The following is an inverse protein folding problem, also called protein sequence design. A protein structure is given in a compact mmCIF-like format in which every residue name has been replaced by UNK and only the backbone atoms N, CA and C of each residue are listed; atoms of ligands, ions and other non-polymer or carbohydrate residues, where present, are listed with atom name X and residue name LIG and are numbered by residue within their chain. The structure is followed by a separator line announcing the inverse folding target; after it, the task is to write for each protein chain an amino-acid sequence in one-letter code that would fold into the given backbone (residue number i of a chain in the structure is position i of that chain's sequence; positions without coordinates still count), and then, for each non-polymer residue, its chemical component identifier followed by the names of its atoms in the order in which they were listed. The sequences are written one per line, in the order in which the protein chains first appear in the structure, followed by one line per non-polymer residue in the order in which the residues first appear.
data_IF_399083267166
#
_entry.id   IF_399083267166
#
_cell.length_a   1.000
_cell.length_b   1.000
_cell.length_c   1.000
_cell.angle_alpha   90.00
_cell.angle_beta   90.00
_cell.angle_gamma   90.00
#
_symmetry.space_group_name_H-M   'P 1'
#
loop_
_entity.id
_entity.type
_entity.pdbx_description
1 polymer ?
#
# COMPACT_ATOMS: atom_id res chain seq x y z
N UNK A 1 5.36 32.02 21.66
CA UNK A 1 5.05 32.87 20.45
C UNK A 1 6.25 32.65 19.74
N UNK A 2 6.14 32.49 18.45
CA UNK A 2 7.65 31.88 17.36
C UNK A 2 8.32 33.09 17.59
N UNK A 3 9.69 32.74 17.39
CA UNK A 3 10.86 34.19 16.77
C UNK A 3 10.00 34.34 15.12
N UNK A 4 10.58 35.73 15.20
CA UNK A 4 10.31 36.03 13.89
C UNK A 4 11.46 35.34 12.69
N UNK A 5 12.67 34.59 13.34
CA UNK A 5 12.96 33.70 12.58
C UNK A 5 12.68 32.20 11.90
N UNK A 6 11.38 32.07 13.58
CA UNK A 6 11.15 30.14 13.44
C UNK A 6 9.83 30.50 12.46
N UNK A 7 8.99 32.02 12.29
CA UNK A 7 7.68 32.00 11.32
C UNK A 7 7.90 32.21 10.40
N UNK A 8 9.35 32.84 9.67
CA UNK A 8 9.58 33.07 8.43
C UNK A 8 9.76 31.59 7.98
N UNK A 9 10.92 30.53 8.68
CA UNK A 9 11.04 29.30 8.85
C UNK A 9 9.87 28.16 8.39
N UNK A 10 8.50 28.27 9.14
CA UNK A 10 7.29 27.64 9.35
C UNK A 10 6.87 28.23 7.66
N UNK A 11 6.72 29.72 7.83
CA UNK A 11 6.12 30.21 6.12
C UNK A 11 6.95 29.38 5.17
N UNK A 12 8.12 28.96 5.06
CA UNK A 12 9.13 29.49 3.72
C UNK A 12 9.62 27.96 3.39
N UNK A 13 9.39 26.85 4.91
CA UNK A 13 10.00 25.72 4.52
C UNK A 13 8.58 24.86 3.95
N UNK A 14 8.82 24.60 2.06
CA UNK A 14 7.95 23.76 1.93
C UNK A 14 6.40 23.60 1.92
N UNK A 15 5.97 24.67 2.33
CA UNK A 15 4.79 24.76 2.18
C UNK A 15 4.22 25.71 1.25
N UNK A 16 3.98 24.83 -0.03
CA UNK A 16 3.07 26.23 -1.37
C UNK A 16 2.01 25.81 -1.06
N UNK A 17 0.78 26.49 -1.15
CA UNK A 17 -0.62 26.10 -0.60
C UNK A 17 -0.46 25.72 -2.62
N UNK A 18 -0.77 24.49 -2.41
CA UNK A 18 -1.36 23.53 -3.53
C UNK A 18 -2.03 23.23 -2.87
N UNK A 19 -3.13 23.92 -4.07
CA UNK A 19 -5.01 23.13 -3.44
C UNK A 19 -4.51 21.41 -3.73
N UNK A 20 -5.21 20.58 -2.55
CA UNK A 20 -5.16 19.31 -2.59
C UNK A 20 -6.65 18.80 -2.98
N UNK A 21 -6.78 18.42 -3.69
CA UNK A 21 -8.07 17.30 -4.32
C UNK A 21 -8.57 16.68 -3.41
N UNK A 22 -9.50 17.09 -2.62
CA UNK A 22 -10.26 16.53 -1.07
C UNK A 22 -11.53 15.56 -1.93
N UNK A 23 -11.90 15.85 -3.54
CA UNK A 23 -13.08 15.35 -4.12
C UNK A 23 -12.31 14.34 -4.67
N UNK A 24 -11.24 13.42 -5.16
CA UNK A 24 -10.99 12.20 -5.45
C UNK A 24 -10.02 11.33 -4.77
N UNK A 25 -10.36 10.11 -4.48
CA UNK A 25 -9.36 9.23 -4.13
C UNK A 25 -8.36 9.33 -4.56
N UNK A 26 -7.17 8.56 -3.87
CA UNK A 26 -5.76 8.55 -4.54
C UNK A 26 -5.17 7.68 -5.83
N UNK A 27 -6.20 6.48 -5.52
CA UNK A 27 -6.08 5.40 -6.56
C UNK A 27 -6.69 5.94 -8.05
N UNK A 28 -7.92 6.85 -7.79
CA UNK A 28 -8.67 7.09 -9.30
C UNK A 28 -7.74 8.17 -10.23
N UNK A 29 -7.26 8.85 -9.02
CA UNK A 29 -6.25 9.89 -10.07
C UNK A 29 -4.97 8.62 -10.49
N UNK A 30 -4.65 7.90 -10.10
CA UNK A 30 -3.15 7.08 -10.62
C UNK A 30 -4.03 6.12 -11.96
N UNK A 31 -5.28 5.63 -12.04
CA UNK A 31 -5.95 5.10 -12.65
C UNK A 31 -6.06 6.26 -13.99
N UNK A 32 -6.27 7.15 -13.47
CA UNK A 32 -6.89 8.41 -15.04
C UNK A 32 -5.33 8.74 -15.37
N UNK A 33 -4.08 8.43 -14.71
CA UNK A 33 -2.80 8.44 -14.93
C UNK A 33 -2.43 7.27 -16.23
N UNK A 34 -2.75 6.06 -15.41
CA UNK A 34 -3.13 5.49 -16.55
C UNK A 34 -3.21 4.83 -17.51
N UNK A 35 -4.57 5.47 -17.87
CA UNK A 35 -5.23 5.78 -19.34
C UNK A 35 -4.58 6.48 -19.78
N UNK A 36 -4.04 7.97 -19.22
CA UNK A 36 -3.86 9.10 -20.12
C UNK A 36 -2.38 8.75 -20.66
N UNK A 37 -1.43 8.41 -20.11
CA UNK A 37 -0.16 8.36 -19.92
C UNK A 37 0.73 6.81 -19.50
N UNK A 38 0.20 5.85 -20.64
CA UNK A 38 0.10 4.08 -20.01
C UNK A 38 1.62 3.85 -19.95
N UNK A 39 2.38 4.35 -21.26
CA UNK A 39 3.72 4.13 -21.42
C UNK A 39 4.80 4.31 -20.23
N UNK A 40 4.24 5.89 -19.66
CA UNK A 40 5.46 6.58 -18.87
C UNK A 40 6.00 5.51 -17.61
N UNK A 41 6.91 5.86 -17.39
CA UNK A 41 7.46 5.15 -15.92
C UNK A 41 7.34 5.81 -14.75
N UNK A 42 6.47 4.92 -14.04
CA UNK A 42 5.84 5.16 -12.75
C UNK A 42 7.42 4.90 -11.57
N UNK A 43 7.93 3.48 -12.27
CA UNK A 43 8.72 3.45 -11.14
C UNK A 43 10.10 2.61 -12.09
N UNK A 44 11.10 3.09 -11.46
CA UNK A 44 12.85 2.54 -11.65
C UNK A 44 13.06 1.97 -10.45
N UNK A 45 13.73 0.87 -9.88
CA UNK A 45 15.03 0.61 -9.06
C UNK A 45 16.15 1.21 -8.80
N UNK A 46 16.89 1.51 -7.89
CA UNK A 46 18.24 2.08 -8.18
C UNK A 46 19.26 0.58 -8.25
N UNK A 47 18.89 -0.39 -8.04
CA UNK A 47 19.65 -1.45 -7.56
C UNK A 47 19.29 -2.32 -8.57
N UNK A 48 18.30 -2.14 -9.80
CA UNK A 48 18.61 -3.06 -10.97
C UNK A 48 17.55 -2.07 -11.84
N UNK A 49 17.97 -1.34 -12.98
CA UNK A 49 17.88 -0.73 -14.07
C UNK A 49 16.75 -1.35 -14.93
N UNK A 50 16.40 -2.87 -15.19
CA UNK A 50 15.49 -3.89 -15.85
C UNK A 50 14.48 -3.89 -14.74
N UNK A 51 14.42 -3.28 -13.52
CA UNK A 51 13.03 -3.80 -12.83
C UNK A 51 12.75 -2.36 -12.50
N UNK A 52 12.11 -2.05 -13.73
CA UNK A 52 11.17 -0.61 -13.99
C UNK A 52 9.57 -1.41 -14.14
N UNK A 53 8.59 -0.20 -13.75
CA UNK A 53 6.81 -0.46 -14.22
C UNK A 53 6.79 0.69 -15.00
N UNK A 54 6.01 0.19 -16.13
CA UNK A 54 5.15 1.54 -16.65
C UNK A 54 3.87 1.92 -15.69
N UNK A 55 3.18 3.49 -15.77
CA UNK A 55 1.87 3.69 -15.31
C UNK A 55 0.27 2.54 -15.68
N UNK A 56 0.69 1.77 -16.70
CA UNK A 56 0.08 0.92 -16.61
C UNK A 56 -0.06 -0.54 -16.14
N UNK A 57 1.26 -1.02 -16.39
CA UNK A 57 1.83 -2.06 -15.68
C UNK A 57 1.43 -1.71 -14.15
N UNK A 58 1.69 -0.64 -13.36
CA UNK A 58 1.43 -0.52 -12.32
C UNK A 58 0.20 -0.89 -11.58
N UNK A 59 -0.90 -0.12 -12.70
CA UNK A 59 -2.14 0.23 -12.36
C UNK A 59 -2.63 -1.47 -12.38
N UNK A 60 -2.59 -1.91 -13.31
CA UNK A 60 -2.83 -3.16 -13.72
C UNK A 60 -2.39 -4.38 -12.74
N UNK A 61 -1.08 -4.68 -12.45
CA UNK A 61 -0.72 -5.28 -11.26
C UNK A 61 -1.62 -5.19 -10.02
N UNK A 62 -1.59 -3.43 -9.28
CA UNK A 62 -2.29 -3.37 -8.18
C UNK A 62 -4.03 -3.72 -8.30
N UNK A 63 -4.24 -3.85 -9.94
CA UNK A 63 -5.69 -3.90 -9.87
C UNK A 63 -5.95 -5.84 -9.89
N UNK A 64 -4.88 -6.14 -10.02
CA UNK A 64 -4.63 -8.03 -9.98
C UNK A 64 -5.33 -8.12 -8.30
N UNK A 65 -3.99 -7.83 -7.64
CA UNK A 65 -4.18 -7.96 -6.41
C UNK A 65 -5.21 -7.48 -5.57
N UNK A 66 -5.85 -6.16 -5.65
CA UNK A 66 -6.84 -5.32 -5.61
C UNK A 66 -8.22 -7.03 -5.32
N UNK A 67 -8.50 -7.46 -6.81
CA UNK A 67 -9.36 -8.56 -7.32
C UNK A 67 -9.24 -9.63 -6.41
N UNK A 68 -7.79 -10.22 -5.61
CA UNK A 68 -7.49 -11.12 -5.17
C UNK A 68 -7.45 -10.85 -4.14
N UNK A 69 -7.47 -9.57 -3.05
CA UNK A 69 -7.80 -9.57 -1.72
C UNK A 69 -9.32 -9.34 -1.52
N UNK A 70 -9.92 -8.49 -2.48
CA UNK A 70 -11.58 -8.55 -2.17
C UNK A 70 -11.72 -10.06 -2.16
N UNK A 71 -12.01 -11.28 -3.63
CA UNK A 71 -12.76 -12.24 -3.72
C UNK A 71 -12.25 -13.54 -3.11
N UNK A 72 -10.60 -13.21 -2.61
CA UNK A 72 -10.16 -14.58 -1.58
C UNK A 72 -10.59 -14.29 -0.33
N UNK A 73 -9.41 -13.23 0.01
CA UNK A 73 -9.51 -12.66 1.33
C UNK A 73 -10.28 -11.72 1.92
N UNK A 74 -11.47 -11.42 1.20
CA UNK A 74 -12.69 -11.01 1.84
C UNK A 74 -12.64 -9.58 2.72
N UNK A 75 -11.66 -8.52 1.77
CA UNK A 75 -11.07 -7.16 2.50
C UNK A 75 -12.38 -6.48 2.01
N UNK A 76 -12.57 -5.74 2.62
CA UNK A 76 -13.90 -4.45 2.09
C UNK A 76 -13.44 -3.27 2.67
N UNK A 77 -13.76 -1.85 2.65
CA UNK A 77 -13.33 -0.99 3.16
C UNK A 77 -13.34 -0.82 4.13
N UNK A 78 -12.90 0.15 5.10
CA UNK A 78 -12.36 -0.11 6.37
C UNK A 78 -11.95 -1.24 7.47
N UNK A 79 -11.25 -1.70 6.54
CA UNK A 79 -10.65 -3.04 7.44
C UNK A 79 -8.86 -2.16 7.01
N UNK A 80 -8.35 -3.23 8.37
CA UNK A 80 -6.66 -2.61 8.40
C UNK A 80 -6.04 -3.86 8.21
N UNK A 81 -5.35 -3.80 6.60
CA UNK A 81 -4.27 -4.32 6.22
C UNK A 81 -2.92 -4.29 6.73
N UNK A 82 -2.27 -5.48 7.18
CA UNK A 82 -0.80 -5.19 7.78
C UNK A 82 0.23 -5.18 6.63
N UNK A 83 1.11 -4.73 6.43
CA UNK A 83 2.49 -4.54 4.88
C UNK A 83 3.38 -4.53 6.06
N UNK A 84 4.18 -5.63 5.69
CA UNK A 84 5.86 -6.09 6.16
C UNK A 84 6.49 -5.95 5.18
N UNK A 85 6.92 -4.78 4.85
CA UNK A 85 8.19 -5.16 3.53
C UNK A 85 8.54 -4.00 3.61
N UNK A 86 10.11 -3.82 3.26
CA UNK A 86 10.36 -2.76 2.84
C UNK A 86 10.79 -2.01 1.28
N UNK A 87 10.69 -0.67 0.97
CA UNK A 87 10.48 0.25 0.08
C UNK A 87 11.46 -0.48 -0.73
N UNK A 88 10.06 -0.94 -1.59
CA UNK A 88 10.30 -1.78 -3.20
C UNK A 88 9.33 -1.09 -4.16
N UNK A 89 9.10 -1.74 -5.55
CA UNK A 89 7.76 -2.33 -6.04
C UNK A 89 6.69 -2.86 -5.62
N UNK A 90 7.24 -3.75 -5.22
CA UNK A 90 5.86 -4.65 -4.62
C UNK A 90 5.19 -3.80 -3.53
N UNK A 91 5.73 -2.76 -2.51
CA UNK A 91 5.22 -1.98 -1.38
C UNK A 91 4.27 -1.08 -2.44
N UNK A 92 4.86 -0.24 -3.70
CA UNK A 92 3.88 0.61 -4.52
C UNK A 92 2.80 -0.23 -4.65
N UNK A 93 3.09 -1.23 -5.57
CA UNK A 93 1.88 -1.88 -5.75
C UNK A 93 0.66 -2.50 -4.70
N UNK A 94 1.57 -2.75 -3.54
CA UNK A 94 0.40 -3.20 -2.27
C UNK A 94 -0.48 -1.93 -1.89
N UNK A 95 0.14 -1.24 -1.61
CA UNK A 95 -0.49 0.46 -1.22
C UNK A 95 -1.62 0.84 -2.12
N UNK A 96 -1.21 0.95 -3.40
CA UNK A 96 -2.18 0.85 -4.59
C UNK A 96 -3.61 0.18 -4.50
N UNK A 97 -2.74 -0.96 -4.61
CA UNK A 97 -4.17 -2.40 -4.28
C UNK A 97 -5.11 -2.20 -3.42
N UNK A 98 -4.48 -1.84 -1.87
CA UNK A 98 -5.00 -1.67 -0.41
C UNK A 98 -6.07 -0.26 -0.84
N UNK A 99 -5.46 0.74 -1.30
CA UNK A 99 -6.23 2.04 -1.98
C UNK A 99 -7.44 1.81 -3.00
N UNK A 100 -7.32 1.02 -3.70
CA UNK A 100 -8.38 0.12 -4.52
C UNK A 100 -9.50 -0.77 -4.29
N UNK A 101 -9.22 -1.33 -2.38
CA UNK A 101 -9.60 -1.90 -1.85
C UNK A 101 -10.79 -1.36 -0.56
N UNK A 102 -9.89 -0.17 -0.57
CA UNK A 102 -10.89 1.16 0.23
C UNK A 102 -10.23 0.94 1.49
N UNK A 103 -8.87 -0.21 1.85
CA UNK A 103 -8.49 -0.63 3.22
C UNK A 103 -7.50 0.54 3.11
N UNK A 104 -7.30 0.41 4.84
CA UNK A 104 -6.18 1.40 5.82
C UNK A 104 -5.07 0.50 5.43
N UNK A 105 -3.81 0.49 5.12
CA UNK A 105 -2.26 -0.09 5.71
C UNK A 105 -2.25 -0.06 6.81
N UNK A 106 -1.44 -0.91 7.68
CA UNK A 106 -1.13 -0.65 8.40
C UNK A 106 0.69 -1.29 8.38
N UNK A 107 1.58 -0.26 7.99
CA UNK A 107 2.97 -0.76 7.87
C UNK A 107 3.35 -1.28 9.44
N UNK A 108 4.24 -2.45 8.53
CA UNK A 108 4.73 -3.05 10.25
C UNK A 108 6.58 -3.07 9.37
N UNK A 109 7.46 -2.81 10.56
CA UNK A 109 9.09 -3.84 10.37
C UNK A 109 9.10 -5.09 10.69
N UNK A 110 9.55 -6.19 9.42
CA UNK A 110 9.75 -7.21 9.68
C UNK A 110 11.01 -7.40 10.64
N UNK A 111 11.88 -6.65 10.77
CA UNK A 111 12.79 -6.56 11.83
C UNK A 111 13.08 -6.37 13.07
N UNK A 112 11.14 -6.00 13.78
CA UNK A 112 11.20 -5.69 14.80
C UNK A 112 11.20 -7.64 15.74
N UNK A 113 11.14 -7.61 16.68
CA UNK A 113 11.08 -8.55 18.02
C UNK A 113 9.96 -9.35 17.08
N UNK A 114 9.63 -10.53 16.82
CA UNK A 114 8.75 -11.54 16.23
C UNK A 114 7.31 -11.23 17.69
N UNK A 115 7.68 -11.31 18.99
CA UNK A 115 6.66 -11.25 19.99
C UNK A 115 5.70 -9.73 19.83
N UNK A 116 6.74 -8.79 19.83
CA UNK A 116 6.16 -7.47 19.59
C UNK A 116 5.33 -7.10 18.68
N UNK A 117 5.45 -8.01 17.00
CA UNK A 117 4.81 -7.76 15.69
C UNK A 117 3.48 -8.27 16.52
N UNK A 118 4.13 -9.97 16.58
CA UNK A 118 2.44 -10.39 17.20
C UNK A 118 1.60 -9.38 18.08
N UNK A 119 1.87 -8.86 19.62
CA UNK A 119 1.36 -8.11 20.19
C UNK A 119 0.37 -7.16 19.22
N UNK A 120 1.27 -6.57 18.50
CA UNK A 120 0.65 -5.40 17.65
C UNK A 120 -0.52 -5.97 16.68
N UNK A 121 -0.27 -7.19 15.85
CA UNK A 121 -1.55 -7.94 15.23
C UNK A 121 -2.58 -8.20 15.43
N UNK A 122 -2.21 -8.80 16.66
CA UNK A 122 -3.26 -9.15 18.02
C UNK A 122 -4.29 -7.97 18.35
N UNK A 123 -3.33 -6.88 18.99
CA UNK A 123 -3.97 -5.73 19.40
C UNK A 123 -4.66 -5.19 18.41
N UNK A 124 -4.49 -4.81 17.29
CA UNK A 124 -4.88 -4.64 15.62
C UNK A 124 -6.23 -5.14 15.08
N UNK A 125 -6.17 -6.79 15.78
CA UNK A 125 -7.26 -7.29 14.93
C UNK A 125 -7.11 -7.45 13.46
N UNK A 126 -6.09 -7.39 13.17
CA UNK A 126 -5.29 -7.66 11.76
C UNK A 126 -5.63 -9.10 11.44
N UNK A 127 -6.53 -9.42 10.31
CA UNK A 127 -6.83 -10.31 9.68
C UNK A 127 -5.65 -10.54 8.51
N UNK A 128 -5.41 -9.74 7.46
CA UNK A 128 -4.98 -10.22 6.26
C UNK A 128 -3.25 -9.06 6.82
N UNK A 129 -1.91 -9.73 6.20
CA UNK A 129 -0.84 -9.61 6.62
C UNK A 129 -0.05 -9.45 4.88
N UNK A 130 0.41 -8.78 4.43
CA UNK A 130 1.13 -8.47 2.93
C UNK A 130 2.97 -8.47 3.44
N UNK A 131 3.22 -9.21 2.91
CA UNK A 131 4.49 -9.96 2.62
C UNK A 131 5.57 -9.90 1.80
N UNK A 132 6.65 -9.63 1.48
CA UNK A 132 7.71 -9.85 0.80
C UNK A 132 8.69 -10.80 1.64
N UNK A 133 8.28 -12.29 0.76
CA UNK A 133 9.32 -13.31 1.94
C UNK A 133 11.14 -13.21 1.81
N UNK A 134 11.36 -12.34 0.83
CA UNK A 134 12.82 -12.30 0.83
C UNK A 134 13.36 -11.26 1.79
N UNK A 135 12.47 -10.37 2.82
CA UNK A 135 12.73 -9.82 3.50
C UNK A 135 11.91 -10.35 4.91
N UNK A 136 11.35 -11.33 4.97
CA UNK A 136 10.50 -11.79 6.08
C UNK A 136 11.12 -12.42 6.48
N UNK A 137 11.73 -12.84 7.94
CA UNK A 137 12.51 -13.69 8.45
C UNK A 137 11.68 -15.05 8.56
N UNK A 138 12.11 -16.38 8.73
CA UNK A 138 11.14 -17.50 8.75
C UNK A 138 10.46 -17.23 10.17
N UNK A 139 11.11 -17.06 11.59
CA UNK A 139 10.74 -16.23 12.78
C UNK A 139 9.88 -15.82 12.47
N UNK A 140 9.40 -14.71 11.84
CA UNK A 140 8.08 -14.28 11.73
C UNK A 140 7.22 -14.67 11.37
N UNK A 141 7.01 -15.51 10.51
CA UNK A 141 5.79 -16.62 10.04
C UNK A 141 5.48 -17.12 10.94
N UNK A 142 6.11 -17.49 11.67
CA UNK A 142 5.73 -18.44 13.23
C UNK A 142 4.95 -17.46 13.97
N UNK A 143 5.20 -16.14 14.10
CA UNK A 143 4.39 -15.25 15.16
C UNK A 143 3.29 -14.40 14.74
N UNK A 144 3.23 -14.73 13.30
CA UNK A 144 1.60 -14.33 12.88
C UNK A 144 0.78 -14.88 13.59
N UNK A 145 -0.06 -14.17 14.23
CA UNK A 145 -1.34 -15.12 14.95
C UNK A 145 -2.23 -15.95 13.58
N UNK A 146 -2.64 -17.22 13.84
CA UNK A 146 -2.96 -18.59 13.05
C UNK A 146 -4.22 -17.36 12.21
N UNK A 147 -4.88 -16.54 13.11
CA UNK A 147 -6.10 -16.76 12.52
C UNK A 147 -5.84 -15.23 11.19
N UNK A 148 -4.62 -14.84 11.60
CA UNK A 148 -4.50 -13.82 10.39
C UNK A 148 -3.87 -14.53 8.66
N UNK A 149 -4.12 -14.13 7.75
CA UNK A 149 -4.06 -14.80 6.10
C UNK A 149 -2.35 -14.02 5.82
N UNK A 150 -1.53 -14.68 6.13
CA UNK A 150 -0.29 -14.26 5.45
C UNK A 150 -0.17 -14.05 3.71
N UNK A 151 -0.05 -12.88 3.24
CA UNK A 151 0.03 -13.61 1.56
C UNK A 151 1.80 -13.01 1.33
N UNK A 152 2.47 -13.57 0.77
CA UNK A 152 3.57 -13.50 -0.10
C UNK A 152 3.69 -12.87 -1.49
N UNK A 153 3.70 -11.56 -1.35
CA UNK A 153 3.24 -10.66 -2.95
C UNK A 153 4.22 -11.17 -3.77
N UNK A 154 5.28 -11.30 -3.38
CA UNK A 154 6.26 -11.78 -4.35
C UNK A 154 5.83 -12.79 -5.42
N UNK A 155 5.47 -13.95 -4.84
CA UNK A 155 4.61 -15.16 -5.27
C UNK A 155 3.65 -15.03 -5.74
N UNK A 156 2.79 -14.37 -5.85
CA UNK A 156 1.57 -13.68 -6.70
C UNK A 156 1.48 -13.04 -7.71
N UNK A 157 1.42 -13.64 -8.78
CA UNK A 157 1.36 -13.56 -10.26
C UNK A 157 -0.09 -13.02 -10.75
N UNK A 158 -1.04 -13.36 -10.04
CA UNK A 158 -2.34 -12.49 -10.32
C UNK A 158 -3.08 -13.22 -11.44
N UNK A 159 -2.47 -13.93 -12.50
CA UNK A 159 -2.65 -14.13 -14.20
C UNK A 159 -4.37 -14.73 -13.97
N UNK A 160 -4.82 -15.31 -12.80
CA UNK A 160 -6.39 -15.35 -13.13
C UNK A 160 -7.52 -14.70 -12.62
N UNK A 161 -6.66 -13.40 -11.84
CA UNK A 161 -7.41 -12.18 -11.70
C UNK A 161 -7.39 -10.60 -12.48
N UNK A 162 -8.99 -10.46 -12.59
CA UNK A 162 -8.76 -9.07 -13.39
C UNK A 162 -7.62 -8.47 -13.18
N UNK A 163 -7.57 -7.24 -14.72
CA UNK A 163 -6.52 -6.06 -14.58
C UNK A 163 -7.20 -4.89 -14.83
N UNK A 164 -8.32 -4.81 -14.43
CA UNK A 164 -9.62 -3.64 -14.94
C UNK A 164 -9.45 -3.20 -13.07
N UNK A 165 -9.76 -1.54 -13.01
CA UNK A 165 -10.28 -1.07 -12.26
C UNK A 165 -11.34 -1.39 -11.59
N UNK A 166 -11.01 -1.59 -10.15
CA UNK A 166 -12.31 -2.19 -9.28
C UNK A 166 -13.42 -0.77 -8.82
N UNK A 167 -14.59 -1.26 -8.97
CA UNK A 167 -15.40 -0.29 -8.78
C UNK A 167 -16.12 -0.39 -7.21
N UNK A 168 -15.38 0.09 -6.39
CA UNK A 168 -15.91 0.05 -4.72
C UNK A 168 -16.91 1.40 -4.62
N UNK A 169 -17.81 1.22 -3.80
CA UNK A 169 -18.14 2.52 -3.21
C UNK A 169 -17.12 2.99 -1.76
N UNK A 170 -15.94 3.63 -2.06
CA UNK A 170 -14.98 4.24 -0.95
C UNK A 170 -15.25 5.19 -0.96
N UNK A 171 -15.35 6.17 0.20
CA UNK A 171 -15.03 7.47 1.02
C UNK A 171 -13.87 7.96 0.29
N UNK A 172 -14.16 9.13 0.23
CA UNK A 172 -12.67 10.24 0.39
C UNK A 172 -12.45 10.54 1.23
N UNK A 173 -13.17 10.30 2.42
CA UNK A 173 -12.70 10.43 3.81
C UNK A 173 -12.27 9.10 4.30
N UNK A 174 -12.03 7.78 3.70
CA UNK A 174 -11.92 6.62 4.30
C UNK A 174 -10.25 7.07 4.71
N UNK A 175 -10.21 6.18 6.29
CA UNK A 175 -8.87 5.76 6.32
C UNK A 175 -7.89 5.22 5.35
N UNK A 176 -6.66 5.74 4.99
CA UNK A 176 -5.60 4.96 3.95
C UNK A 176 -4.49 4.66 4.62
N UNK A 177 -4.19 4.95 5.73
CA UNK A 177 -2.99 4.80 6.53
C UNK A 177 -3.33 4.29 8.10
N UNK A 178 -2.10 3.79 8.66
CA UNK A 178 -2.49 3.54 10.05
C UNK A 178 -0.85 3.84 10.57
N UNK A 179 -0.94 4.41 12.08
CA UNK A 179 0.26 4.69 12.47
C UNK A 179 0.51 3.73 14.00
#
# INVERSE_FOLDING_TARGET
MLSVTESHRVQNLGYHEVPFDQEHQIHTRIEQIAVQQPDRIAYRSADDPGQRRTCRELNERANRLAHYLVAELKVAPGDVVALGMDRSILTVECIIALWKCGVAYMPIDPKYPSAFLRSILESAKIRVVLLDPRQVPDSLRSEIPTECVAVDVDEFTGDDFGNENLSLPISVRGIAYVI
#
